data_IF_480171696716
#
_entry.id   IF_480171696716
#
_cell.length_a   1.000
_cell.length_b   1.000
_cell.length_c   1.000
_cell.angle_alpha   90.00
_cell.angle_beta   90.00
_cell.angle_gamma   90.00
#
_symmetry.space_group_name_H-M   'P 1'
#
loop_
_entity.id
_entity.type
_entity.pdbx_description
1 polymer ?
#
# COMPACT_ATOMS: atom_id res chain seq x y z
N UNK A 1 -14.40 20.71 10.39
CA UNK A 1 -13.27 20.27 9.52
C UNK A 1 -14.00 19.93 8.22
N UNK A 2 -12.98 20.92 7.67
CA UNK A 2 -13.45 20.73 5.88
C UNK A 2 -12.84 19.24 5.16
N UNK A 3 -13.77 18.87 4.35
CA UNK A 3 -13.52 17.68 3.51
C UNK A 3 -12.19 17.83 2.59
N UNK A 4 -12.13 18.71 2.32
CA UNK A 4 -10.75 18.43 1.84
C UNK A 4 -9.25 18.66 2.41
N UNK A 5 -9.53 19.37 3.97
CA UNK A 5 -8.52 19.18 4.44
C UNK A 5 -7.99 17.12 5.35
N UNK A 6 -9.78 17.01 5.59
CA UNK A 6 -9.71 15.30 5.96
C UNK A 6 -8.77 14.27 4.27
N UNK A 7 -8.99 14.80 3.40
CA UNK A 7 -8.68 13.96 2.64
C UNK A 7 -7.45 14.41 2.44
N UNK A 8 -6.80 15.20 2.35
CA UNK A 8 -4.98 15.39 2.62
C UNK A 8 -4.58 14.61 3.78
N UNK A 9 -5.08 15.12 5.10
CA UNK A 9 -4.86 13.81 5.88
C UNK A 9 -4.37 12.44 5.86
N UNK A 10 -5.71 11.67 5.05
CA UNK A 10 -5.71 10.74 4.78
C UNK A 10 -4.93 10.25 3.81
N UNK A 11 -4.30 11.66 2.98
CA UNK A 11 -3.20 10.90 1.75
C UNK A 11 -2.05 11.12 2.43
N UNK A 12 -1.69 11.65 3.61
CA UNK A 12 -0.28 11.97 4.44
C UNK A 12 -0.14 10.43 4.95
N UNK A 13 -1.31 9.88 5.75
CA UNK A 13 -1.53 8.56 6.28
C UNK A 13 -1.37 7.74 5.15
N UNK A 14 -2.40 7.05 4.03
CA UNK A 14 -1.70 6.70 3.15
C UNK A 14 -0.20 6.49 2.28
N UNK A 15 0.38 7.81 2.43
CA UNK A 15 1.66 7.89 2.01
C UNK A 15 2.77 7.16 3.14
N UNK A 16 2.57 7.41 4.53
CA UNK A 16 3.45 7.14 5.37
C UNK A 16 3.26 5.50 5.75
N UNK A 17 2.10 5.02 5.28
CA UNK A 17 1.77 3.27 5.12
C UNK A 17 2.51 2.66 4.21
N UNK A 18 2.57 3.14 2.54
CA UNK A 18 3.39 3.18 2.08
C UNK A 18 4.86 2.80 1.85
N UNK A 19 5.03 3.70 2.96
CA UNK A 19 6.74 4.06 3.38
C UNK A 19 7.32 3.19 3.81
N UNK A 20 6.21 2.30 5.27
CA UNK A 20 6.25 1.50 5.93
C UNK A 20 6.47 0.36 5.30
N UNK A 21 5.88 0.19 4.50
CA UNK A 21 6.34 -1.11 3.35
C UNK A 21 7.42 -1.13 2.94
N UNK A 22 8.07 -0.04 2.25
CA UNK A 22 9.02 -0.25 1.77
C UNK A 22 10.12 0.24 2.65
N UNK A 23 9.79 1.00 3.66
CA UNK A 23 11.39 0.60 4.81
C UNK A 23 11.46 -0.84 5.25
N UNK A 24 9.91 -1.49 5.42
CA UNK A 24 10.25 -2.77 6.15
C UNK A 24 10.88 -4.07 4.54
N UNK A 25 10.35 -3.48 3.43
CA UNK A 25 11.12 -4.55 2.57
C UNK A 25 12.54 -4.19 1.96
N UNK A 26 12.94 -3.03 1.92
CA UNK A 26 14.35 -2.48 1.31
C UNK A 26 14.98 -2.75 2.48
N UNK A 27 14.70 -2.63 3.77
CA UNK A 27 15.78 -3.75 4.88
C UNK A 27 16.02 -4.53 5.03
N UNK A 28 15.30 -5.59 4.24
CA UNK A 28 15.74 -7.12 4.02
C UNK A 28 16.16 -7.26 2.22
N UNK A 29 16.62 -6.41 1.72
CA UNK A 29 16.61 -6.82 0.19
C UNK A 29 17.94 -7.94 0.10
N UNK A 30 19.06 -7.58 0.66
CA UNK A 30 19.97 -8.67 1.52
C UNK A 30 19.73 -10.16 1.71
N UNK A 31 18.73 -10.13 2.31
CA UNK A 31 17.87 -11.24 2.95
C UNK A 31 16.37 -12.01 1.90
N UNK A 32 16.47 -11.61 0.44
CA UNK A 32 15.92 -11.41 -0.34
C UNK A 32 16.06 -13.51 -0.59
N UNK A 33 17.10 -13.61 -0.76
CA UNK A 33 17.59 -14.96 -1.26
C UNK A 33 17.83 -16.15 0.30
N UNK A 34 17.63 -15.61 1.28
CA UNK A 34 18.20 -16.48 2.16
C UNK A 34 17.09 -16.56 3.42
N UNK A 35 15.83 -15.36 3.37
CA UNK A 35 15.19 -15.39 4.22
C UNK A 35 14.39 -13.90 4.57
N UNK A 36 13.95 -13.39 4.26
CA UNK A 36 13.40 -11.90 4.22
C UNK A 36 12.15 -12.56 4.76
N UNK A 37 11.46 -11.58 5.58
CA UNK A 37 10.13 -11.97 6.54
C UNK A 37 8.91 -10.99 6.70
N UNK A 38 8.05 -10.98 6.63
CA UNK A 38 6.91 -9.77 6.87
C UNK A 38 7.32 -9.43 8.31
N UNK A 39 7.71 -8.27 8.28
CA UNK A 39 8.19 -7.56 9.24
C UNK A 39 6.39 -6.76 10.13
N UNK A 40 6.73 -6.09 11.22
CA UNK A 40 4.98 -5.47 12.00
C UNK A 40 5.37 -4.22 10.85
N UNK A 41 6.26 -3.74 10.90
CA UNK A 41 6.20 -3.13 10.00
C UNK A 41 5.42 -3.19 8.40
N UNK A 42 5.82 -4.13 8.18
CA UNK A 42 5.10 -4.15 6.81
C UNK A 42 3.75 -4.74 7.12
N UNK A 43 3.36 -5.75 8.11
CA UNK A 43 1.84 -5.52 7.89
C UNK A 43 1.18 -4.08 8.45
N UNK A 44 1.48 -3.56 9.23
CA UNK A 44 1.02 -2.14 10.19
C UNK A 44 1.01 -1.14 8.98
N UNK A 45 2.11 -0.95 8.01
CA UNK A 45 2.00 0.07 6.55
C UNK A 45 1.51 -0.72 6.00
N UNK A 46 0.60 -1.83 5.45
CA UNK A 46 -0.34 -2.72 4.77
C UNK A 46 -1.45 -2.17 4.97
N UNK A 47 -1.67 -2.61 6.19
CA UNK A 47 -3.15 -1.98 6.89
C UNK A 47 -3.73 -0.80 6.63
N UNK A 48 -2.71 0.38 7.25
CA UNK A 48 -2.51 1.77 7.03
C UNK A 48 -3.13 2.14 5.23
N UNK A 49 -2.29 1.54 4.87
CA UNK A 49 -2.50 1.76 3.55
C UNK A 49 -3.68 1.65 2.81
N UNK A 50 -4.02 0.66 3.08
CA UNK A 50 -5.18 0.08 2.72
C UNK A 50 -6.92 0.79 3.63
N UNK A 51 -6.34 0.93 4.93
CA UNK A 51 -7.55 1.49 5.08
C UNK A 51 -7.71 3.24 4.74
N UNK A 52 -6.89 3.85 4.64
CA UNK A 52 -6.84 5.40 3.94
C UNK A 52 -7.13 5.37 2.39
N UNK A 53 -6.55 4.13 1.33
CA UNK A 53 -6.80 4.35 0.31
C UNK A 53 -8.52 3.78 0.04
N UNK A 54 -9.23 3.23 1.48
CA UNK A 54 -10.90 2.99 0.61
C UNK A 54 -10.61 4.28 1.19
N UNK A 55 -10.94 5.25 2.31
CA UNK A 55 -10.84 6.16 2.87
C UNK A 55 -11.38 7.47 1.44
N UNK A 56 -10.21 7.56 1.36
CA UNK A 56 -9.60 8.48 0.00
C UNK A 56 -11.07 8.07 -0.99
N UNK A 57 -10.98 6.56 -1.23
CA UNK A 57 -12.33 6.30 -2.67
C UNK A 57 -12.97 6.91 -2.85
N UNK A 58 -13.88 6.92 -1.15
CA UNK A 58 -14.80 7.58 -0.99
C UNK A 58 -15.25 8.81 -0.56
N UNK A 59 -13.81 9.04 0.19
CA UNK A 59 -13.88 10.92 0.24
C UNK A 59 -13.62 11.68 -1.34
N UNK A 60 -12.83 11.11 -2.17
CA UNK A 60 -12.64 12.03 -3.48
C UNK A 60 -14.08 12.25 -4.44
N UNK A 61 -14.60 11.38 -4.51
CA UNK A 61 -16.30 11.18 -5.09
C UNK A 61 -16.98 12.36 -4.46
N UNK A 62 -16.95 12.23 -3.19
CA UNK A 62 -17.91 12.74 -2.22
C UNK A 62 -17.43 14.42 -1.74
N UNK A 63 -16.08 14.90 -2.34
CA UNK A 63 -15.74 16.17 -2.95
C UNK A 63 -16.33 16.84 -4.12
N UNK A 64 -16.54 16.30 -4.75
CA UNK A 64 -17.00 16.19 -5.91
C UNK A 64 -15.54 15.94 -7.16
N UNK A 65 -14.97 15.64 -6.78
CA UNK A 65 -13.94 14.86 -7.92
C UNK A 65 -13.73 13.72 -8.78
N UNK A 66 -14.04 13.96 -10.04
CA UNK A 66 -13.73 12.83 -11.14
C UNK A 66 -12.54 11.86 -10.98
N UNK A 67 -13.02 11.03 -10.24
CA UNK A 67 -11.85 9.84 -9.86
C UNK A 67 -12.03 8.59 -11.21
N UNK A 68 -11.01 8.20 -11.63
CA UNK A 68 -10.92 7.11 -12.79
C UNK A 68 -11.47 5.83 -12.29
N UNK A 69 -12.24 5.50 -12.41
CA UNK A 69 -12.80 3.79 -11.56
C UNK A 69 -11.91 2.95 -12.05
N UNK A 70 -11.10 2.86 -13.39
CA UNK A 70 -10.03 1.73 -13.26
C UNK A 70 -8.55 2.31 -12.82
N UNK A 71 -8.39 3.37 -12.59
CA UNK A 71 -6.91 3.87 -11.42
C UNK A 71 -7.39 3.34 -9.98
N UNK A 72 -8.52 3.77 -9.72
CA UNK A 72 -8.92 3.59 -8.14
C UNK A 72 -9.16 1.58 -8.14
N UNK A 73 -9.66 1.36 -8.74
CA UNK A 73 -9.69 -0.50 -9.03
C UNK A 73 -8.15 -1.13 -8.97
N UNK A 74 -7.01 -0.46 -10.10
CA UNK A 74 -5.74 -1.15 -10.30
C UNK A 74 -5.10 -0.79 -8.33
N UNK A 75 -5.36 0.64 -7.64
CA UNK A 75 -4.55 0.98 -6.90
C UNK A 75 -5.12 -0.32 -5.60
N UNK A 76 -6.24 -0.03 -5.68
CA UNK A 76 -7.13 -0.97 -4.36
C UNK A 76 -6.85 -2.06 -4.82
N UNK A 77 -6.91 -3.00 -5.93
CA UNK A 77 -6.40 -4.65 -6.08
C UNK A 77 -5.26 -4.67 -5.40
N UNK A 78 -3.77 -3.93 -5.80
CA UNK A 78 -2.48 -3.94 -5.65
C UNK A 78 -2.67 -3.80 -4.10
N UNK A 79 -2.62 -3.01 -3.06
CA UNK A 79 -2.74 -2.91 -1.87
C UNK A 79 -3.62 -3.85 -1.14
N UNK A 80 -5.15 -4.38 -1.87
CA UNK A 80 -5.63 -5.41 -0.87
C UNK A 80 -4.43 -7.22 -1.14
N UNK A 81 -3.81 -6.78 -1.82
CA UNK A 81 -3.33 -8.11 -2.45
C UNK A 81 -1.81 -7.89 -1.94
N UNK A 82 -0.93 -7.22 -1.36
CA UNK A 82 -0.18 -6.39 -0.28
C UNK A 82 -0.43 -7.11 0.98
N UNK A 83 -1.36 -6.40 1.47
CA UNK A 83 -2.39 -6.94 2.82
C UNK A 83 -2.67 -8.56 3.13
N UNK A 84 -3.06 -8.77 1.91
CA UNK A 84 -3.37 -10.56 2.19
C UNK A 84 -2.19 -10.72 2.22
N UNK A 85 -1.34 -11.05 1.54
CA UNK A 85 0.22 -11.65 1.32
C UNK A 85 0.56 -11.10 3.02
N UNK A 86 1.04 -10.00 3.21
CA UNK A 86 1.31 -9.67 4.46
C UNK A 86 0.78 -10.79 5.67
N UNK A 87 -0.47 -10.13 5.62
CA UNK A 87 -1.47 -11.12 7.05
C UNK A 87 -1.13 -12.54 6.54
N UNK A 88 -1.12 -13.22 5.48
CA UNK A 88 -1.05 -14.64 5.55
C UNK A 88 0.63 -15.31 6.00
N UNK A 89 1.05 -14.04 5.63
CA UNK A 89 2.77 -14.69 6.26
C UNK A 89 3.22 -14.28 7.43
N UNK A 90 2.27 -13.23 7.76
CA UNK A 90 3.01 -13.12 9.32
C UNK A 90 3.18 -13.63 10.14
N UNK A 91 4.13 -13.36 11.33
CA UNK A 91 4.67 -14.08 12.04
C UNK A 91 4.80 -15.51 11.88
N UNK A 92 5.37 -15.85 10.46
CA UNK A 92 5.65 -17.06 10.04
C UNK A 92 6.81 -17.15 9.72
N UNK A 93 7.31 -18.29 10.76
CA UNK A 93 9.25 -18.50 10.72
C UNK A 93 9.64 -18.96 9.45
N UNK A 94 8.80 -19.70 8.70
CA UNK A 94 9.49 -19.96 7.15
C UNK A 94 8.52 -19.35 6.26
N UNK A 95 8.62 -17.88 6.05
CA UNK A 95 8.61 -17.16 5.17
C UNK A 95 9.11 -17.53 3.47
N UNK A 96 7.74 -18.16 2.56
CA UNK A 96 9.01 -18.46 1.17
C UNK A 96 9.52 -17.11 1.01
N UNK A 97 10.71 -17.41 0.26
CA UNK A 97 11.51 -16.76 -0.38
C UNK A 97 10.76 -15.32 -1.26
N UNK A 98 9.63 -16.14 -2.43
CA UNK A 98 8.76 -14.59 -3.19
C UNK A 98 7.94 -13.66 -2.14
N UNK A 99 7.63 -14.16 -1.02
CA UNK A 99 6.90 -13.18 -0.32
C UNK A 99 6.95 -11.80 -0.11
N UNK A 100 8.29 -11.13 0.48
CA UNK A 100 9.02 -10.26 0.51
C UNK A 100 9.07 -9.41 -0.78
N UNK A 101 9.52 -10.17 -1.65
CA UNK A 101 9.67 -9.46 -2.54
C UNK A 101 8.54 -9.12 -3.60
N UNK A 102 7.56 -9.95 -3.42
CA UNK A 102 6.23 -9.36 -4.01
C UNK A 102 5.55 -8.99 -3.55
N UNK A 103 5.34 -8.50 -2.21
CA UNK A 103 5.34 -7.21 -1.61
C UNK A 103 6.20 -5.82 -1.81
N UNK A 104 7.04 -6.14 -2.10
CA UNK A 104 7.16 -4.95 -2.80
C UNK A 104 7.50 -4.60 -4.19
N UNK A 105 7.65 -5.63 -5.24
CA UNK A 105 7.20 -5.17 -6.28
C UNK A 105 5.73 -4.62 -6.71
N UNK A 106 4.86 -5.45 -5.63
CA UNK A 106 3.29 -4.84 -5.75
C UNK A 106 3.33 -3.42 -5.17
N UNK A 107 3.80 -3.02 -3.92
CA UNK A 107 4.12 -1.83 -3.83
C UNK A 107 4.59 -0.29 -5.05
N UNK A 108 5.68 -0.94 -5.38
CA UNK A 108 6.24 0.05 -6.48
C UNK A 108 5.27 -0.35 -7.55
N UNK A 109 4.82 -1.20 -8.07
CA UNK A 109 3.84 -1.10 -9.17
C UNK A 109 2.44 -0.49 -8.97
N UNK A 110 2.01 -0.06 -7.74
CA UNK A 110 1.30 0.96 -7.14
C UNK A 110 1.45 2.09 -6.92
N UNK A 111 2.57 2.30 -6.84
CA UNK A 111 3.19 3.59 -6.66
C UNK A 111 3.25 4.07 -8.31
N UNK A 112 3.76 3.35 -9.05
CA UNK A 112 3.83 3.67 -10.75
C UNK A 112 2.29 4.06 -11.14
N UNK A 113 1.55 3.45 -10.49
CA UNK A 113 0.44 3.08 -11.24
C UNK A 113 -0.37 4.74 -11.09
N UNK A 114 -0.15 5.06 -9.52
CA UNK A 114 -0.11 6.37 -8.71
C UNK A 114 -0.11 7.44 -9.65
N UNK A 115 1.13 7.21 -10.18
CA UNK A 115 2.11 8.99 -10.53
C UNK A 115 1.82 8.61 -12.14
N UNK A 116 1.77 7.43 -12.79
CA UNK A 116 1.60 7.28 -14.84
C UNK A 116 0.15 7.59 -14.63
N UNK A 117 -1.11 7.16 -13.92
CA UNK A 117 -2.20 7.06 -14.34
C UNK A 117 -2.80 7.95 -13.49
N UNK A 118 -2.83 9.10 -13.28
CA UNK A 118 -2.54 10.34 -12.35
C UNK A 118 -3.47 10.20 -11.03
N UNK A 119 -1.86 10.29 -10.87
CA UNK A 119 -2.15 10.14 -8.89
C UNK A 119 -3.03 11.18 -8.12
N UNK A 120 -3.35 12.44 -9.03
CA UNK A 120 -3.91 13.16 -8.12
C UNK A 120 -5.57 12.96 -8.14
N UNK A 121 -6.28 12.04 -9.01
CA UNK A 121 -7.46 11.30 -9.35
C UNK A 121 -7.90 10.57 -8.36
#
# INVERSE_FOLDING_TARGET
MDIELIIRITLVLHLLGFGSIMAGTLSQVSLFKTGAKVLPSILHGSWLALLTGLAMAGLLPANGENVNALTISLKSAGITAIFFIAYTYNKKENTPKWVVPAIMGLAILNVIFAVVLGAAD
#
